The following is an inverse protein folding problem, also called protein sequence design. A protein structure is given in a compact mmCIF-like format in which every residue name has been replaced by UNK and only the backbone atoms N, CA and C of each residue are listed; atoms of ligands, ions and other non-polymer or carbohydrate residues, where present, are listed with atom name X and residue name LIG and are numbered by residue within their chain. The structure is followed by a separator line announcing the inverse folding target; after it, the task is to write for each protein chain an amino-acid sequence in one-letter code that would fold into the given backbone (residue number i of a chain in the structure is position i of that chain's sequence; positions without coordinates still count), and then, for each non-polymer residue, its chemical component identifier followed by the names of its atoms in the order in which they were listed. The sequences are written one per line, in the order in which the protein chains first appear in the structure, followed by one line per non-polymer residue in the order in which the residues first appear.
data_IF_084095655577
#
_entry.id   IF_084095655577
#
_cell.length_a   1.000
_cell.length_b   1.000
_cell.length_c   1.000
_cell.angle_alpha   90.00
_cell.angle_beta   90.00
_cell.angle_gamma   90.00
#
_symmetry.space_group_name_H-M   'P 1'
#
loop_
_entity.id
_entity.type
_entity.pdbx_description
1 polymer ?
#
# COMPACT_ATOMS: atom_id res chain seq x y z
N UNK A 1 -1.08 -9.55 3.58
CA UNK A 1 -1.93 -8.16 4.25
C UNK A 1 -2.58 -8.88 5.48
N UNK A 2 -2.88 -7.74 5.77
CA UNK A 2 -3.45 -7.81 7.37
C UNK A 2 -4.52 -6.98 7.36
N UNK A 3 -5.61 -7.76 7.41
CA UNK A 3 -7.21 -6.93 7.93
C UNK A 3 -6.86 -5.72 8.82
N UNK A 4 -7.14 -4.54 9.23
CA UNK A 4 -7.14 -3.94 10.58
C UNK A 4 -8.61 -4.38 11.58
N UNK A 5 -7.96 -5.31 12.64
CA UNK A 5 -9.01 -5.46 14.03
C UNK A 5 -8.82 -5.00 14.99
N UNK A 6 -9.77 -4.65 16.20
CA UNK A 6 -8.99 -4.71 17.44
C UNK A 6 -8.13 -5.73 17.78
N UNK A 7 -8.46 -7.01 17.60
CA UNK A 7 -7.47 -8.64 17.79
C UNK A 7 -5.95 -8.30 17.17
N UNK A 8 -5.73 -7.16 16.26
CA UNK A 8 -4.74 -7.16 15.44
C UNK A 8 -3.83 -6.69 15.94
N UNK A 9 -4.24 -5.75 17.18
CA UNK A 9 -3.20 -5.24 18.07
C UNK A 9 -2.62 -6.32 18.62
N UNK A 10 -3.50 -6.72 19.40
CA UNK A 10 -3.02 -7.67 20.77
C UNK A 10 -1.93 -8.86 19.95
N UNK A 11 -2.35 -9.23 18.78
CA UNK A 11 -1.66 -10.11 17.96
C UNK A 11 -0.45 -9.83 17.71
N UNK A 12 -0.05 -8.45 17.25
CA UNK A 12 1.20 -7.55 16.90
C UNK A 12 2.22 -7.61 18.53
N UNK A 13 1.12 -7.81 19.46
CA UNK A 13 1.85 -7.25 20.48
C UNK A 13 2.67 -8.64 21.28
N UNK A 14 1.72 -9.57 21.13
CA UNK A 14 2.31 -10.83 20.85
C UNK A 14 3.29 -11.82 19.68
N UNK A 15 3.49 -11.17 18.78
CA UNK A 15 4.34 -11.19 17.49
C UNK A 15 3.65 -12.37 16.95
N UNK A 16 2.61 -12.54 16.54
CA UNK A 16 1.63 -13.30 16.01
C UNK A 16 0.88 -12.74 14.60
N UNK A 17 1.73 -11.98 14.39
CA UNK A 17 1.30 -11.42 12.72
C UNK A 17 3.12 -11.33 11.94
N UNK A 18 2.05 -11.83 10.79
CA UNK A 18 3.69 -11.87 9.84
C UNK A 18 3.87 -10.66 9.37
N UNK A 19 4.98 -10.08 9.46
CA UNK A 19 5.51 -8.82 8.99
C UNK A 19 6.18 -9.01 7.18
N UNK A 20 5.82 -8.41 6.74
CA UNK A 20 6.59 -7.90 5.31
C UNK A 20 7.74 -8.66 5.47
N UNK A 21 8.19 -9.70 4.75
CA UNK A 21 9.67 -10.24 4.27
C UNK A 21 10.61 -10.39 5.60
N UNK A 22 10.07 -10.77 7.20
CA UNK A 22 10.63 -10.40 8.32
C UNK A 22 10.87 -9.41 9.30
N UNK A 23 10.83 -8.35 8.38
CA UNK A 23 11.02 -6.78 8.39
C UNK A 23 10.07 -6.28 9.93
N UNK A 24 9.98 -5.01 10.21
CA UNK A 24 9.02 -4.31 10.74
C UNK A 24 8.08 -3.42 10.33
N UNK A 25 8.10 -3.75 9.32
CA UNK A 25 6.79 -3.58 8.07
C UNK A 25 5.86 -4.06 8.24
N UNK A 26 4.65 -4.05 8.53
CA UNK A 26 3.46 -4.22 8.68
C UNK A 26 2.55 -3.96 7.55
N UNK A 27 2.07 -4.53 6.61
CA UNK A 27 0.98 -4.47 5.53
C UNK A 27 -0.57 -4.19 5.79
N UNK A 28 -1.15 -3.43 5.76
CA UNK A 28 -2.59 -2.86 6.91
C UNK A 28 -3.62 -2.79 5.45
N UNK A 29 -3.86 -3.32 5.90
CA UNK A 29 -5.62 -3.52 5.12
C UNK A 29 -6.89 -2.94 5.92
N UNK A 30 -7.66 -1.79 5.49
CA UNK A 30 -8.94 -1.36 6.36
C UNK A 30 -10.03 -1.71 5.27
N UNK A 31 -11.07 -1.10 6.12
CA UNK A 31 -12.25 -1.49 5.23
C UNK A 31 -12.88 -0.33 4.31
N UNK A 32 -13.20 -0.03 3.55
CA UNK A 32 -13.52 0.73 2.28
C UNK A 32 -14.11 1.76 2.59
N UNK A 33 -14.98 2.06 3.85
CA UNK A 33 -15.43 3.17 4.16
C UNK A 33 -15.10 3.51 5.59
N UNK A 34 -14.29 2.63 5.93
CA UNK A 34 -13.25 3.26 7.47
C UNK A 34 -12.88 4.81 7.17
N UNK A 35 -13.35 5.78 8.67
CA UNK A 35 -13.35 6.94 8.52
C UNK A 35 -12.07 7.29 8.56
N UNK A 36 -11.88 8.51 8.13
CA UNK A 36 -10.24 8.84 8.17
C UNK A 36 -9.57 8.84 9.98
N UNK A 37 -10.57 9.38 10.67
CA UNK A 37 -9.79 9.40 12.06
C UNK A 37 -9.78 7.93 12.30
N UNK A 38 -10.23 6.92 12.26
CA UNK A 38 -9.93 5.84 12.92
C UNK A 38 -8.89 4.86 12.11
N UNK A 39 -9.08 5.40 10.32
CA UNK A 39 -7.62 4.62 9.91
C UNK A 39 -5.84 5.40 11.04
N UNK A 40 -6.27 6.90 11.29
CA UNK A 40 -5.06 8.05 11.89
C UNK A 40 -4.75 6.82 13.23
N UNK A 41 -6.42 6.51 13.43
CA UNK A 41 -5.72 5.93 15.21
C UNK A 41 -5.46 4.60 15.23
N UNK A 42 -5.63 3.66 13.71
CA UNK A 42 -5.33 2.29 14.14
C UNK A 42 -3.55 2.60 14.01
N UNK A 43 -3.36 3.39 12.30
CA UNK A 43 -1.91 3.77 12.24
C UNK A 43 -1.15 3.93 13.62
N UNK A 44 -1.54 5.01 14.32
CA UNK A 44 -0.47 5.43 15.40
C UNK A 44 -0.61 4.14 16.25
N UNK A 45 -1.47 3.54 16.75
CA UNK A 45 -1.71 1.75 17.61
C UNK A 45 -0.45 1.19 17.27
N UNK A 46 -0.87 0.72 16.19
CA UNK A 46 0.45 -0.08 15.57
C UNK A 46 1.86 0.35 15.37
N UNK A 47 2.15 1.87 15.16
CA UNK A 47 3.37 2.37 15.65
C UNK A 47 4.08 2.73 16.31
N UNK A 48 3.33 2.47 17.45
CA UNK A 48 3.03 2.58 19.38
C UNK A 48 4.10 0.97 19.48
N UNK A 49 3.57 0.27 18.68
CA UNK A 49 4.21 -1.22 19.05
C UNK A 49 5.22 -1.21 17.89
N UNK A 50 6.36 0.14 17.93
CA UNK A 50 7.43 -0.15 16.66
C UNK A 50 7.28 -0.98 15.80
N UNK A 51 6.47 -0.93 14.82
CA UNK A 51 5.76 -0.82 13.46
C UNK A 51 5.90 -0.62 12.94
N UNK A 52 6.61 -0.44 11.56
CA UNK A 52 6.27 0.01 10.53
C UNK A 52 4.75 0.02 9.61
N UNK A 53 4.33 0.99 9.03
CA UNK A 53 3.24 0.78 8.27
C UNK A 53 2.95 0.99 7.07
N UNK A 54 2.59 0.10 6.31
CA UNK A 54 2.42 0.14 4.67
C UNK A 54 0.94 -0.35 4.76
N UNK A 55 0.39 1.13 4.06
CA UNK A 55 -0.96 1.12 3.91
C UNK A 55 -1.48 0.59 2.75
N UNK A 56 -1.65 -0.83 2.50
CA UNK A 56 -2.48 -1.61 1.61
C UNK A 56 -3.25 -0.50 0.48
N UNK A 57 -2.84 -0.86 -1.08
CA UNK A 57 -4.22 -0.16 -1.72
C UNK A 57 -5.24 0.96 -1.38
N UNK A 58 -4.67 1.73 -1.20
CA UNK A 58 -4.89 3.32 -0.99
C UNK A 58 -5.66 3.97 -2.08
N UNK A 59 -5.81 3.94 -3.26
CA UNK A 59 -7.15 3.96 -3.64
C UNK A 59 -7.98 3.79 -3.51
N UNK A 60 -8.40 2.74 -3.12
CA UNK A 60 -9.85 1.61 -2.75
C UNK A 60 -10.57 2.59 -1.37
N UNK A 61 -9.62 3.01 -0.81
CA UNK A 61 -10.53 3.91 0.60
C UNK A 61 -10.79 5.10 0.11
N UNK A 62 -12.36 5.05 0.85
CA UNK A 62 -12.94 6.64 0.33
C UNK A 62 -12.67 7.88 1.12
N UNK A 63 -11.89 7.86 2.82
CA UNK A 63 -11.07 8.48 3.19
C UNK A 63 -10.39 8.97 2.25
N UNK A 64 -9.43 8.85 1.41
CA UNK A 64 -8.69 9.51 0.98
C UNK A 64 -9.05 10.05 -0.39
N UNK A 65 -10.55 10.13 -0.93
CA UNK A 65 -10.88 10.03 -2.32
C UNK A 65 -11.01 11.53 -1.86
N UNK A 66 -10.29 12.36 -3.36
CA UNK A 66 -10.57 13.73 -3.35
C UNK A 66 -9.61 14.52 -2.51
N UNK A 67 -8.99 13.97 -1.39
CA UNK A 67 -7.88 14.44 -0.22
C UNK A 67 -6.54 14.39 -0.26
N UNK A 68 -6.07 14.08 -1.61
CA UNK A 68 -4.78 13.78 -1.44
C UNK A 68 -3.67 14.69 -0.02
N UNK A 69 -4.22 15.70 0.64
CA UNK A 69 -3.40 15.83 2.10
C UNK A 69 -3.81 14.71 2.71
N UNK A 70 -4.47 13.98 3.06
CA UNK A 70 -4.55 13.14 3.76
C UNK A 70 -3.50 12.24 3.47
N UNK A 71 -3.49 11.67 2.51
CA UNK A 71 -2.48 10.72 2.10
C UNK A 71 -1.13 11.28 2.13
N UNK A 72 -0.74 12.67 1.87
CA UNK A 72 0.60 13.72 2.16
C UNK A 72 0.71 13.29 3.91
N UNK A 73 -0.55 13.62 4.46
CA UNK A 73 -0.29 13.11 5.96
C UNK A 73 -0.02 11.63 6.36
N UNK A 74 -0.38 10.73 5.57
CA UNK A 74 -0.54 9.86 6.22
C UNK A 74 1.75 9.20 6.10
N UNK A 75 1.98 10.10 4.69
CA UNK A 75 3.26 9.85 4.38
C UNK A 75 4.31 10.65 5.33
N UNK A 76 3.44 12.02 5.88
CA UNK A 76 4.57 12.37 7.14
C UNK A 76 4.42 11.72 8.97
N UNK A 77 3.41 10.85 8.87
CA UNK A 77 3.30 9.90 9.82
C UNK A 77 4.21 8.89 9.32
N UNK A 78 5.06 8.76 8.82
CA UNK A 78 6.15 7.39 7.74
C UNK A 78 5.79 6.30 7.46
N UNK A 79 4.45 6.49 7.02
CA UNK A 79 3.26 5.43 5.94
C UNK A 79 3.81 5.37 5.02
N UNK A 80 4.27 4.50 4.72
CA UNK A 80 4.72 3.87 3.18
C UNK A 80 3.03 3.50 2.25
N UNK A 81 2.90 4.16 1.12
CA UNK A 81 1.93 4.10 0.13
C UNK A 81 2.12 3.21 -0.70
N UNK A 82 0.92 1.57 -0.89
CA UNK A 82 0.99 1.02 -1.69
C UNK A 82 -0.07 1.18 -2.28
N UNK A 83 -0.33 1.19 -3.87
CA UNK A 83 -1.03 1.18 -5.28
C UNK A 83 -1.37 -0.25 -5.76
N UNK A 84 -1.96 -0.37 -5.91
CA UNK A 84 -2.34 -1.77 -7.08
C UNK A 84 -2.31 -1.32 -8.75
N UNK A 85 -0.94 -2.69 -8.92
CA UNK A 85 -0.70 -2.35 -10.34
C UNK A 85 -1.77 -2.01 -11.70
N UNK A 86 -3.30 -3.10 -11.16
CA UNK A 86 -4.20 -3.54 -11.86
C UNK A 86 -4.65 -1.49 -12.34
N UNK A 87 -4.70 -1.07 -11.30
CA UNK A 87 -5.36 0.53 -10.79
C UNK A 87 -4.79 1.19 -11.76
N UNK A 88 -3.84 0.85 -12.40
CA UNK A 88 -2.49 1.62 -13.63
C UNK A 88 -2.91 1.49 -14.62
N UNK A 89 -3.56 0.48 -15.21
CA UNK A 89 -3.56 -0.17 -16.80
C UNK A 89 -4.73 1.08 -17.55
N UNK A 90 -4.81 1.16 -18.57
CA UNK A 90 -5.35 1.60 -19.56
C UNK A 90 -6.84 1.50 -19.31
N UNK A 91 -7.31 2.76 -19.03
CA UNK A 91 -9.18 2.59 -18.18
C UNK A 91 -10.10 2.36 -20.38
N UNK A 92 -10.96 2.02 -20.34
CA UNK A 92 -11.80 1.50 -21.52
C UNK A 92 -13.39 3.04 -20.87
N UNK A 93 -13.84 3.12 -21.89
CA UNK A 93 -15.31 3.63 -22.06
C UNK A 93 -15.90 2.98 -20.52
N UNK A 94 -16.21 1.38 -20.58
CA UNK A 94 -16.90 1.31 -19.40
C UNK A 94 -16.25 0.56 -18.61
N UNK A 95 -15.12 0.83 -18.45
CA UNK A 95 -14.25 0.05 -16.91
C UNK A 95 -15.20 0.39 -15.69
N UNK A 96 -14.97 -0.84 -14.94
CA UNK A 96 -16.13 -0.96 -13.60
C UNK A 96 -14.85 -0.17 -12.79
N UNK A 97 -13.94 0.07 -12.62
CA UNK A 97 -12.62 0.31 -11.93
C UNK A 97 -12.14 2.01 -11.85
N UNK A 98 -12.69 2.31 -13.01
CA UNK A 98 -12.54 3.81 -13.78
C UNK A 98 -12.63 4.53 -12.74
N UNK A 99 -13.30 4.46 -11.08
CA UNK A 99 -12.74 5.44 -10.14
C UNK A 99 -11.55 5.34 -9.42
N UNK A 100 -11.17 3.95 -9.22
CA UNK A 100 -10.39 3.29 -8.39
C UNK A 100 -8.56 4.01 -9.24
N UNK A 101 -8.88 3.59 -11.00
CA UNK A 101 -7.55 3.92 -11.74
C UNK A 101 -7.54 5.32 -11.81
N UNK A 102 -8.21 6.18 -11.89
CA UNK A 102 -8.27 7.73 -11.55
C UNK A 102 -7.83 8.15 -10.43
N UNK A 103 -8.22 7.36 -9.14
CA UNK A 103 -7.64 7.62 -7.96
C UNK A 103 -6.16 7.44 -8.32
N UNK A 104 -5.76 6.04 -8.36
CA UNK A 104 -4.19 5.58 -8.60
C UNK A 104 -3.46 6.85 -9.38
N UNK A 105 -3.94 7.15 -10.54
CA UNK A 105 -3.10 7.98 -11.23
C UNK A 105 -3.18 9.21 -10.97
N UNK A 106 -4.30 9.94 -10.23
CA UNK A 106 -3.73 11.17 -9.34
C UNK A 106 -3.05 11.29 -8.18
N UNK A 107 -2.64 10.33 -7.45
CA UNK A 107 -1.67 9.54 -6.49
C UNK A 107 -0.23 9.67 -7.79
N UNK A 108 -0.34 8.94 -8.56
CA UNK A 108 0.97 9.09 -9.56
C UNK A 108 1.27 10.54 -9.80
N UNK A 109 0.77 11.61 -10.39
CA UNK A 109 0.39 12.72 -10.46
C UNK A 109 0.94 13.63 -9.68
N UNK A 110 0.74 13.40 -8.25
CA UNK A 110 1.15 14.19 -6.63
C UNK A 110 2.70 13.53 -5.84
N UNK A 111 2.78 12.51 -7.22
CA UNK A 111 4.03 11.60 -5.99
C UNK A 111 3.81 11.40 -4.36
N UNK A 112 2.54 10.43 -4.96
CA UNK A 112 2.13 10.16 -3.24
C UNK A 112 2.24 8.75 -3.50
N UNK A 113 3.11 8.01 -3.93
CA UNK A 113 2.75 6.31 -4.18
C UNK A 113 4.57 5.94 -3.69
N UNK A 114 4.72 4.91 -2.94
CA UNK A 114 5.86 4.02 -2.17
C UNK A 114 6.04 2.85 -2.81
N UNK A 115 4.69 2.26 -3.07
CA UNK A 115 4.93 0.62 -3.59
C UNK A 115 4.27 0.75 -5.12
N UNK A 116 4.34 0.19 -5.89
CA UNK A 116 3.35 -0.42 -6.75
C UNK A 116 3.18 -2.42 -6.49
N UNK A 117 2.22 -2.69 -6.25
CA UNK A 117 2.17 -4.04 -5.80
C UNK A 117 1.16 -4.61 -6.81
N UNK A 118 1.03 -5.96 -7.21
CA UNK A 118 0.12 -6.95 -7.97
C UNK A 118 -1.27 -7.12 -7.15
N UNK A 119 -1.39 -6.84 -5.68
CA UNK A 119 -2.11 -7.57 -4.98
C UNK A 119 -2.54 -9.05 -5.55
N UNK A 120 -1.85 -10.22 -5.44
CA UNK A 120 -1.80 -11.16 -6.12
C UNK A 120 -2.30 -12.12 -4.84
N UNK A 121 -3.99 -11.87 -4.70
CA UNK A 121 -3.95 -13.11 -3.01
C UNK A 121 -4.01 -14.81 -3.97
N UNK A 122 -4.06 -14.59 -5.20
CA UNK A 122 -4.58 -16.29 -5.85
C UNK A 122 -3.35 -16.07 -7.25
N UNK A 123 -2.62 -17.41 -7.42
CA UNK A 123 -2.11 -17.74 -8.78
C UNK A 123 -3.50 -17.96 -9.81
N UNK A 124 -4.65 -18.05 -9.78
CA UNK A 124 -5.92 -18.03 -10.82
C UNK A 124 -6.63 -16.86 -10.83
N UNK A 125 -6.79 -16.06 -10.34
CA UNK A 125 -8.15 -15.06 -10.73
C UNK A 125 -7.62 -13.47 -10.65
N UNK A 126 -6.02 -13.29 -10.91
CA UNK A 126 -5.48 -12.11 -10.83
C UNK A 126 -4.70 -12.21 -11.53
N UNK A 127 -4.70 -11.35 -12.83
CA UNK A 127 -3.31 -11.44 -14.28
C UNK A 127 -2.18 -10.87 -13.73
N UNK A 128 -0.97 -11.20 -13.45
CA UNK A 128 -0.14 -10.43 -12.92
C UNK A 128 0.64 -9.24 -14.06
N UNK A 129 -0.73 -7.62 -13.85
CA UNK A 129 -0.23 -6.82 -14.49
C UNK A 129 0.83 -5.88 -14.41
N UNK A 130 1.92 -6.57 -13.51
CA UNK A 130 2.85 -5.52 -13.06
C UNK A 130 4.08 -5.26 -14.50
N UNK A 131 4.09 -6.00 -15.57
CA UNK A 131 5.12 -5.75 -16.21
C UNK A 131 4.16 -4.47 -17.27
N UNK A 132 2.76 -4.86 -17.38
CA UNK A 132 1.65 -3.51 -17.91
C UNK A 132 2.26 -1.99 -17.35
N UNK A 133 1.75 -2.39 -16.04
CA UNK A 133 1.40 -1.11 -15.30
C UNK A 133 3.30 -0.82 -14.98
N UNK A 134 3.98 -1.36 -15.15
CA UNK A 134 6.12 -0.94 -14.96
C UNK A 134 5.66 0.14 -16.58
N UNK A 135 5.71 -0.81 -17.78
CA UNK A 135 5.71 0.13 -18.84
C UNK A 135 4.53 0.95 -18.94
N UNK A 136 3.58 1.16 -18.49
CA UNK A 136 3.18 2.28 -18.55
C UNK A 136 3.39 3.53 -17.79
N UNK A 137 3.92 3.23 -16.62
CA UNK A 137 4.68 4.14 -16.03
C UNK A 137 5.87 4.83 -16.22
N UNK A 138 6.64 4.31 -16.62
CA UNK A 138 8.26 4.14 -17.17
C UNK A 138 7.61 4.95 -18.53
N UNK A 139 6.92 4.87 -19.54
CA UNK A 139 6.30 5.54 -20.62
C UNK A 139 5.77 7.22 -20.14
N UNK A 140 4.68 7.22 -19.22
CA UNK A 140 4.56 7.99 -18.90
C UNK A 140 5.34 9.39 -17.81
N UNK A 141 6.13 8.71 -16.68
CA UNK A 141 6.59 9.28 -15.62
C UNK A 141 8.14 8.82 -15.65
N UNK A 142 8.69 8.08 -16.80
CA UNK A 142 9.84 8.00 -17.09
C UNK A 142 10.78 6.81 -16.03
N UNK A 143 11.49 5.86 -16.86
CA UNK A 143 11.62 4.78 -15.93
C UNK A 143 12.65 4.67 -14.75
N UNK A 144 13.38 5.62 -14.41
CA UNK A 144 13.88 5.82 -12.99
C UNK A 144 12.97 5.69 -12.03
N UNK A 145 11.60 6.79 -11.95
CA UNK A 145 10.66 6.50 -11.63
C UNK A 145 9.62 5.41 -11.18
N UNK A 146 9.47 5.27 -12.64
CA UNK A 146 9.41 3.23 -12.62
C UNK A 146 9.92 2.28 -11.51
N UNK A 147 11.36 2.89 -12.06
CA UNK A 147 12.19 1.30 -10.80
C UNK A 147 12.25 1.65 -9.55
N UNK A 148 12.31 3.04 -9.39
CA UNK A 148 11.96 3.50 -7.90
C UNK A 148 10.93 2.59 -7.17
N UNK A 149 9.13 2.91 -8.26
CA UNK A 149 8.28 2.51 -7.00
C UNK A 149 8.18 0.87 -7.24
N UNK A 150 8.89 0.08 -8.19
CA UNK A 150 8.64 -1.23 -8.66
C UNK A 150 9.71 -2.07 -7.89
N UNK A 151 10.79 -1.36 -7.82
CA UNK A 151 11.78 -2.17 -7.62
C UNK A 151 12.95 -1.75 -6.50
N UNK A 152 13.05 -0.59 -6.08
CA UNK A 152 14.21 -0.15 -5.24
C UNK A 152 13.40 0.54 -3.65
N UNK A 153 11.96 1.05 -3.88
CA UNK A 153 11.67 1.12 -3.03
C UNK A 153 11.43 -0.22 -2.03
N UNK A 154 10.49 -1.10 -2.89
CA UNK A 154 10.03 -2.22 -2.50
C UNK A 154 11.35 -3.31 -1.56
N UNK A 155 12.63 -3.44 -2.37
CA UNK A 155 13.99 -3.86 -1.77
C UNK A 155 14.31 -3.58 -0.37
N UNK A 156 14.09 -2.22 -0.88
CA UNK A 156 14.09 -1.76 0.77
C UNK A 156 13.60 -2.15 2.34
N UNK A 157 12.20 -2.42 1.96
CA UNK A 157 11.63 -3.05 3.10
C UNK A 157 11.84 -4.46 3.19
N UNK A 158 12.52 -5.38 2.32
CA UNK A 158 12.56 -6.66 2.48
C UNK A 158 14.33 -6.62 3.12
N UNK A 159 14.89 -5.58 2.71
CA UNK A 159 16.50 -5.52 3.44
C UNK A 159 16.26 -4.95 4.62
N UNK A 160 15.56 -4.38 5.21
CA UNK A 160 15.29 -4.00 6.35
C UNK A 160 14.87 -5.17 7.18
N UNK A 161 16.06 -5.82 8.43
CA UNK A 161 15.90 -6.40 9.45
C UNK A 161 14.76 -6.11 10.51
N UNK A 162 14.44 -7.52 11.26
CA UNK A 162 13.39 -6.57 12.42
C UNK A 162 13.98 -6.80 13.35
N UNK A 163 13.69 -5.62 14.10
CA UNK A 163 13.81 -5.22 15.62
C UNK A 163 13.07 -6.53 16.34
N UNK A 164 11.90 -7.36 16.36
CA UNK A 164 10.70 -7.86 16.91
C UNK A 164 10.99 -9.35 17.07
N UNK A 165 11.45 -9.84 17.68
CA UNK A 165 11.06 -11.53 17.97
C UNK A 165 9.94 -12.33 17.32
N UNK A 166 9.98 -12.34 16.29
CA UNK A 166 8.72 -12.79 15.16
C UNK A 166 9.00 -14.46 15.75
N UNK A 167 7.50 -14.83 16.43
CA UNK A 167 7.05 -16.18 17.10
C UNK A 167 7.17 -17.26 15.78
N UNK A 168 8.29 -18.50 16.24
CA UNK A 168 8.39 -19.23 15.38
C UNK A 168 6.82 -20.48 15.14
#
# INVERSE_FOLDING_TARGET
EVFYSNSMLDRLEQGQILTLAGSDYVLVEFDYGLPYREIVRAIRAIQGLAYDVVIAHIERYDAFHKHPERVQEMRRLGCLIQVNAASLLPMGLFDPYKVLKKRARQLLDADLIDIIASDAHHVESRPYHMAEAYAFVAKKYGDDYAHQLFVSKPEKIIGKGSSHPHGN
#
